data_IF_683915912852
#
_entry.id   IF_683915912852
#
_cell.length_a   1.000
_cell.length_b   1.000
_cell.length_c   1.000
_cell.angle_alpha   90.00
_cell.angle_beta   90.00
_cell.angle_gamma   90.00
#
_symmetry.space_group_name_H-M   'P 1'
#
loop_
_entity.id
_entity.type
_entity.pdbx_description
1 polymer ?
#
# COMPACT_ATOMS: atom_id res chain seq x y z
N UNK A 1 -13.31 -4.36 -3.75
CA UNK A 1 -15.00 -4.61 -3.40
C UNK A 1 -15.14 -6.00 -3.08
N UNK A 2 -15.94 -5.35 -1.72
CA UNK A 2 -16.56 -6.59 -0.78
C UNK A 2 -17.99 -6.29 -0.73
N UNK A 3 -19.14 -7.34 -1.55
CA UNK A 3 -20.27 -7.57 -1.64
C UNK A 3 -20.31 -8.49 -0.78
N UNK A 4 -21.96 -7.78 0.02
CA UNK A 4 -22.65 -8.92 0.51
C UNK A 4 -23.96 -8.56 -0.21
N UNK A 5 -24.42 -10.01 0.62
CA UNK A 5 -25.80 -10.63 -0.94
C UNK A 5 -27.01 -9.59 -1.19
N UNK A 6 -26.94 -8.07 -0.90
CA UNK A 6 -27.79 -7.47 -1.31
C UNK A 6 -26.87 -5.71 -1.73
N UNK A 7 -27.42 -5.56 -3.40
CA UNK A 7 -26.99 -4.54 -3.81
C UNK A 7 -26.88 -3.31 -2.72
N UNK A 8 -25.55 -3.31 -1.67
CA UNK A 8 -25.34 -2.13 -0.99
C UNK A 8 -24.73 -1.23 -1.76
N UNK A 9 -25.26 0.51 -1.57
CA UNK A 9 -24.40 1.55 -2.60
C UNK A 9 -22.80 1.40 -2.70
N UNK A 10 -22.05 1.29 -3.44
CA UNK A 10 -20.77 1.03 -3.86
C UNK A 10 -19.87 2.22 -2.65
N UNK A 11 -19.47 1.83 -1.75
CA UNK A 11 -18.55 2.85 -0.93
C UNK A 11 -17.14 2.61 -1.51
N UNK A 12 -16.33 3.81 -1.27
CA UNK A 12 -14.75 4.28 -1.40
C UNK A 12 -14.42 5.10 -1.01
N UNK A 13 -13.05 4.93 -0.36
CA UNK A 13 -12.29 6.06 0.40
C UNK A 13 -11.17 6.01 -0.35
N UNK A 14 -10.69 6.97 -0.68
CA UNK A 14 -8.88 7.62 -1.23
C UNK A 14 -7.80 7.96 -0.03
N UNK A 15 -6.71 6.64 -0.01
CA UNK A 15 -5.90 7.08 1.31
C UNK A 15 -4.64 7.50 0.38
N UNK A 16 -3.85 8.61 1.04
CA UNK A 16 -2.68 8.98 0.19
C UNK A 16 -1.73 8.60 1.38
N UNK A 17 -0.50 8.13 0.98
CA UNK A 17 0.59 8.19 1.57
C UNK A 17 1.98 8.44 1.00
N UNK A 18 2.46 9.78 1.61
CA UNK A 18 3.64 9.92 1.39
C UNK A 18 5.36 9.38 1.49
N UNK A 19 5.99 8.31 0.55
CA UNK A 19 7.19 7.76 0.44
C UNK A 19 8.58 8.50 0.18
N UNK A 20 9.30 8.50 1.03
CA UNK A 20 10.74 9.13 1.14
C UNK A 20 11.83 8.12 0.53
N UNK A 21 12.40 8.21 -0.59
CA UNK A 21 13.52 7.54 -0.87
C UNK A 21 15.05 8.52 -0.17
N UNK A 22 15.93 7.85 0.64
CA UNK A 22 16.89 8.47 0.64
C UNK A 22 17.89 8.55 -0.82
N UNK A 23 18.49 9.63 -1.02
CA UNK A 23 19.35 9.87 -1.67
C UNK A 23 19.69 8.74 -2.95
N UNK A 24 19.65 8.20 -3.83
CA UNK A 24 20.00 6.94 -4.65
C UNK A 24 21.63 7.18 -5.59
N UNK A 25 21.90 6.77 -5.70
CA UNK A 25 22.98 6.31 -6.68
C UNK A 25 22.91 5.92 -7.91
N UNK A 26 23.22 5.91 -9.40
CA UNK A 26 22.66 5.13 -10.24
C UNK A 26 23.63 3.44 -10.37
N UNK A 27 24.18 3.44 -9.37
CA UNK A 27 25.13 1.98 -8.93
C UNK A 27 23.89 1.56 -7.81
N UNK A 28 22.83 2.09 -7.41
CA UNK A 28 21.74 1.31 -6.43
C UNK A 28 20.74 1.27 -7.13
N UNK A 29 20.38 2.33 -8.33
CA UNK A 29 19.22 2.40 -9.16
C UNK A 29 18.89 1.14 -10.03
N UNK A 30 20.18 0.96 -10.46
CA UNK A 30 20.95 0.12 -11.55
C UNK A 30 20.97 -1.39 -10.77
N UNK A 31 21.50 -1.62 -9.24
CA UNK A 31 21.56 -2.70 -8.80
C UNK A 31 19.66 -3.05 -8.55
N UNK A 32 18.70 -1.96 -8.09
CA UNK A 32 17.27 -2.26 -8.07
C UNK A 32 16.32 -2.92 -8.80
N UNK A 33 17.31 -2.23 -10.46
CA UNK A 33 16.35 -2.69 -11.87
C UNK A 33 16.85 -4.01 -12.04
N UNK A 34 18.14 -4.54 -12.26
CA UNK A 34 18.39 -5.68 -12.20
C UNK A 34 18.18 -6.84 -11.39
N UNK A 35 17.71 -6.28 -10.46
CA UNK A 35 17.06 -7.61 -9.31
C UNK A 35 15.66 -7.67 -9.69
N UNK A 36 15.13 -7.09 -10.62
CA UNK A 36 13.96 -7.56 -10.96
C UNK A 36 12.54 -7.10 -9.93
N UNK A 37 12.87 -6.42 -8.58
CA UNK A 37 11.79 -5.98 -7.57
C UNK A 37 10.91 -5.14 -7.89
N UNK A 38 10.88 -4.43 -8.70
CA UNK A 38 10.03 -3.39 -8.78
C UNK A 38 8.98 -3.70 -10.20
N UNK A 39 9.49 -5.11 -10.99
CA UNK A 39 8.80 -5.39 -12.38
C UNK A 39 7.44 -5.44 -12.51
N UNK A 40 6.68 -5.80 -10.99
CA UNK A 40 5.05 -6.56 -10.84
C UNK A 40 4.58 -5.10 -10.16
N UNK A 41 5.40 -4.13 -9.62
CA UNK A 41 5.42 -3.26 -8.91
C UNK A 41 4.84 -1.40 -9.45
N UNK A 42 4.07 -1.08 -8.84
CA UNK A 42 3.90 0.41 -9.55
C UNK A 42 4.42 1.67 -8.87
N UNK A 43 5.61 2.34 -9.18
CA UNK A 43 6.69 3.29 -8.83
C UNK A 43 7.77 2.10 -8.86
N UNK A 44 7.90 0.76 -9.73
CA UNK A 44 9.35 0.18 -9.67
C UNK A 44 9.81 0.00 -8.73
N UNK A 45 8.90 -0.06 -7.38
CA UNK A 45 9.63 -0.61 -6.06
C UNK A 45 8.96 -1.96 -5.41
N UNK A 46 9.21 -1.99 -4.43
CA UNK A 46 8.94 -3.06 -3.30
C UNK A 46 9.47 -2.52 -1.92
N UNK A 47 8.12 -1.97 -1.59
CA UNK A 47 8.66 -1.68 -0.18
C UNK A 47 8.81 -2.53 1.04
N UNK A 48 8.74 -3.85 0.86
CA UNK A 48 8.94 -5.47 1.67
C UNK A 48 9.94 -6.12 0.37
N UNK A 49 10.71 -5.56 -0.33
CA UNK A 49 11.89 -5.76 -1.29
C UNK A 49 13.14 -4.91 -1.07
N UNK A 50 14.06 -4.80 -2.12
CA UNK A 50 15.21 -4.56 -1.52
C UNK A 50 14.76 -3.19 -1.67
N UNK A 51 14.17 -2.44 -2.51
CA UNK A 51 14.24 -1.17 -2.32
C UNK A 51 13.03 -0.53 -0.82
N UNK A 52 13.05 -1.04 -0.17
CA UNK A 52 12.91 -1.22 1.32
C UNK A 52 13.80 -0.30 2.14
N UNK A 53 15.43 -1.14 1.90
CA UNK A 53 16.33 -0.55 2.74
C UNK A 53 16.60 1.16 2.09
N UNK A 54 16.27 1.26 0.92
CA UNK A 54 16.48 2.81 0.82
C UNK A 54 15.07 3.95 1.28
N UNK A 55 14.11 3.50 1.38
CA UNK A 55 13.06 4.27 2.62
C UNK A 55 13.41 5.04 3.57
N UNK A 56 13.53 6.27 3.50
CA UNK A 56 14.15 7.52 4.50
C UNK A 56 12.73 7.78 5.22
N UNK A 57 11.52 7.77 4.76
CA UNK A 57 10.26 8.11 5.73
C UNK A 57 9.07 7.74 5.02
N UNK A 58 8.15 7.60 6.33
CA UNK A 58 6.75 7.34 5.17
C UNK A 58 5.69 8.06 6.35
N UNK A 59 5.01 9.06 5.61
CA UNK A 59 4.25 9.89 5.89
C UNK A 59 2.67 9.46 5.55
N UNK A 60 1.69 8.83 6.15
CA UNK A 60 0.52 8.30 5.84
C UNK A 60 0.55 6.53 6.21
N UNK A 61 -0.44 5.35 5.55
CA UNK A 61 -0.34 4.12 5.74
C UNK A 61 0.24 3.45 5.22
N UNK A 62 1.38 2.57 6.06
CA UNK A 62 2.12 1.75 5.33
C UNK A 62 1.43 0.94 4.58
N UNK A 63 0.22 0.05 5.39
CA UNK A 63 -0.71 -0.53 4.56
C UNK A 63 -0.94 -0.09 3.04
N UNK A 64 -1.38 0.95 3.06
CA UNK A 64 -1.58 1.51 1.78
C UNK A 64 -0.42 1.56 0.91
N UNK A 65 0.70 1.55 1.40
CA UNK A 65 2.03 1.15 0.48
C UNK A 65 2.42 0.15 0.15
N UNK A 66 1.52 -0.85 1.19
CA UNK A 66 1.63 -2.39 0.13
C UNK A 66 1.04 -3.19 -0.53
N UNK A 67 -0.67 -1.74 -0.57
CA UNK A 67 -1.48 -2.12 -1.61
C UNK A 67 -2.95 -2.11 -1.07
N UNK A 68 -3.22 -2.19 0.44
CA UNK A 68 -4.49 -1.88 1.18
C UNK A 68 -4.13 -1.44 2.00
N UNK A 69 -4.89 -0.20 2.26
CA UNK A 69 -5.27 0.78 3.55
C UNK A 69 -6.11 0.09 4.68
N UNK A 70 -5.33 -0.81 5.25
CA UNK A 70 -6.16 -1.42 6.42
C UNK A 70 -7.06 -1.28 7.29
N UNK A 71 -6.25 -0.23 8.10
CA UNK A 71 -7.41 1.22 8.84
C UNK A 71 -8.75 1.35 8.54
N UNK A 72 -8.44 1.69 7.07
CA UNK A 72 -9.24 2.97 6.63
C UNK A 72 -10.38 1.40 5.80
N UNK A 73 -9.88 0.37 5.32
CA UNK A 73 -10.49 -0.95 4.76
C UNK A 73 -11.66 -1.35 6.24
N UNK A 74 -10.96 -1.03 7.39
CA UNK A 74 -11.89 -1.85 8.54
C UNK A 74 -12.73 -1.15 8.56
N UNK A 75 -12.83 -0.04 8.68
CA UNK A 75 -13.91 1.78 8.84
C UNK A 75 -14.71 1.26 7.67
N UNK A 76 -14.67 0.78 6.41
CA UNK A 76 -15.46 1.25 5.49
C UNK A 76 -16.74 -0.07 5.73
N UNK A 77 -15.26 -1.21 5.83
CA UNK A 77 -16.47 -2.66 6.50
C UNK A 77 -17.21 -2.59 7.45
N UNK A 78 -16.79 -1.98 8.50
CA UNK A 78 -17.66 -1.45 10.16
C UNK A 78 -18.81 -0.66 9.72
N UNK A 79 -18.70 0.25 8.59
CA UNK A 79 -20.05 0.99 7.90
C UNK A 79 -20.94 0.36 7.09
N UNK A 80 -20.64 -0.67 6.66
CA UNK A 80 -20.93 -1.99 5.34
C UNK A 80 -21.91 -2.83 6.55
N UNK A 81 -21.75 -2.59 7.96
CA UNK A 81 -22.47 -3.79 8.90
C UNK A 81 -21.46 -5.05 8.89
N UNK A 82 -20.22 -4.80 8.30
CA UNK A 82 -19.59 -6.52 8.58
C UNK A 82 -18.62 -6.03 9.78
N UNK A 83 -18.94 -7.15 10.88
CA UNK A 83 -18.34 -6.91 12.40
C UNK A 83 -16.63 -7.54 12.36
N UNK A 84 -16.09 -6.95 12.83
CA UNK A 84 -14.68 -7.91 12.72
C UNK A 84 -14.33 -8.61 13.79
N UNK A 85 -12.95 -9.37 13.89
CA UNK A 85 -12.98 -10.54 15.10
C UNK A 85 -12.85 -9.87 16.61
N UNK A 86 -12.30 -8.75 16.60
CA UNK A 86 -11.95 -7.61 17.58
C UNK A 86 -13.13 -6.27 18.20
N UNK A 87 -14.47 -7.27 17.00
CA UNK A 87 -15.56 -6.15 17.25
C UNK A 87 -16.79 -7.10 16.75
#
# INVERSE_FOLDING_TARGET
CVASGDPAEPRSRAVVTRVRFAPLSDTAIRYLVDSGDGDDKAGAYGIQGLAGAFIERIEGSFSNVVGLPMVETLALLAEAGLRTPWG
#
